data_IF_049209750408
#
_entry.id   IF_049209750408
#
_cell.length_a   1.000
_cell.length_b   1.000
_cell.length_c   1.000
_cell.angle_alpha   90.00
_cell.angle_beta   90.00
_cell.angle_gamma   90.00
#
_symmetry.space_group_name_H-M   'P 1'
#
loop_
_entity.id
_entity.type
_entity.pdbx_description
1 polymer ?
#
# COMPACT_ATOMS: atom_id res chain seq x y z
N UNK A 1 10.26 42.35 -6.44
CA UNK A 1 11.32 41.11 -5.63
C UNK A 1 11.01 39.90 -5.36
N UNK A 2 11.06 38.72 -5.48
CA UNK A 2 10.15 37.63 -5.80
C UNK A 2 11.36 37.37 -3.94
N UNK A 3 10.63 36.83 -3.14
CA UNK A 3 11.04 36.19 -1.70
C UNK A 3 11.79 35.20 -2.02
N UNK A 4 12.86 34.67 -1.16
CA UNK A 4 13.76 33.35 -0.98
C UNK A 4 12.57 32.72 -1.18
N UNK A 5 11.22 32.37 0.23
CA UNK A 5 10.22 31.14 0.19
C UNK A 5 9.73 31.48 -1.06
N UNK A 6 9.44 32.25 -1.43
CA UNK A 6 8.69 31.21 -2.89
C UNK A 6 9.56 31.20 -3.47
N UNK A 7 10.84 31.45 -4.08
CA UNK A 7 11.55 31.09 -5.12
C UNK A 7 12.04 29.60 -4.53
N UNK A 8 12.01 29.07 -3.47
CA UNK A 8 12.13 27.88 -2.46
C UNK A 8 11.09 26.92 -3.12
N UNK A 9 10.17 26.96 -2.78
CA UNK A 9 8.83 26.62 -2.99
C UNK A 9 8.58 26.06 -4.76
N UNK A 10 8.61 26.95 -5.56
CA UNK A 10 9.00 26.95 -6.89
C UNK A 10 9.54 25.91 -7.25
N UNK A 11 10.70 25.78 -6.90
CA UNK A 11 12.37 25.01 -7.36
C UNK A 11 12.10 23.49 -7.00
N UNK A 12 10.98 23.66 -5.27
CA UNK A 12 10.88 22.52 -4.90
C UNK A 12 10.04 21.95 -5.57
N UNK A 13 8.73 22.73 -5.93
CA UNK A 13 7.49 21.83 -6.57
C UNK A 13 8.08 21.56 -8.58
N UNK A 14 8.99 22.46 -9.07
CA UNK A 14 9.46 21.73 -10.29
C UNK A 14 10.03 20.52 -10.04
N UNK A 15 10.98 20.57 -9.31
CA UNK A 15 11.93 19.29 -9.12
C UNK A 15 10.99 17.83 -8.54
N UNK A 16 9.55 18.45 -7.79
CA UNK A 16 9.30 17.19 -7.48
C UNK A 16 8.02 16.77 -8.87
N UNK A 17 7.58 17.92 -9.14
CA UNK A 17 7.01 17.18 -10.74
C UNK A 17 7.95 16.26 -11.89
N UNK A 18 8.88 17.23 -11.88
CA UNK A 18 9.91 16.30 -12.96
C UNK A 18 10.35 14.88 -12.56
N UNK A 19 10.60 14.99 -11.06
CA UNK A 19 10.94 13.56 -10.41
C UNK A 19 9.93 12.59 -10.85
N UNK A 20 8.49 13.01 -10.32
CA UNK A 20 7.72 12.41 -10.48
C UNK A 20 7.11 11.69 -12.21
N UNK A 21 7.34 12.48 -13.28
CA UNK A 21 6.95 11.96 -14.29
C UNK A 21 8.55 11.35 -14.90
N UNK A 22 9.66 11.80 -14.64
CA UNK A 22 10.83 10.59 -14.50
C UNK A 22 10.39 9.38 -13.97
N UNK A 23 10.07 9.31 -13.17
CA UNK A 23 10.02 8.01 -12.19
C UNK A 23 8.62 7.25 -12.85
N UNK A 24 7.63 7.45 -13.20
CA UNK A 24 6.50 7.23 -13.70
C UNK A 24 6.40 6.76 -15.30
N UNK A 25 7.27 7.72 -15.61
CA UNK A 25 7.16 7.20 -17.44
C UNK A 25 7.97 5.85 -17.13
N UNK A 26 9.30 5.29 -16.26
CA UNK A 26 9.40 3.85 -16.45
C UNK A 26 8.93 2.84 -15.57
N UNK A 27 7.56 3.10 -14.84
CA UNK A 27 7.02 2.13 -14.14
C UNK A 27 5.83 1.69 -14.96
N UNK A 28 6.16 -0.33 -14.61
CA UNK A 28 5.27 -1.12 -15.02
C UNK A 28 3.48 -0.67 -14.90
N UNK A 29 2.90 -1.35 -15.65
CA UNK A 29 1.04 -1.23 -14.98
C UNK A 29 0.27 -1.80 -13.55
N UNK A 30 1.64 -2.95 -13.27
CA UNK A 30 1.33 -2.84 -11.53
C UNK A 30 1.93 -2.46 -11.02
N UNK A 31 2.72 -1.60 -11.14
CA UNK A 31 3.68 -0.11 -10.16
C UNK A 31 2.78 1.15 -9.94
N UNK A 32 3.14 1.76 -8.16
CA UNK A 32 2.32 2.06 -8.12
C UNK A 32 3.29 3.53 -7.30
N UNK A 33 3.53 4.54 -7.28
CA UNK A 33 4.65 5.37 -7.13
C UNK A 33 3.90 6.16 -6.52
N UNK A 34 4.97 6.14 -5.19
CA UNK A 34 4.16 7.66 -3.91
C UNK A 34 5.60 8.42 -3.37
N UNK A 35 5.38 9.15 -4.10
CA UNK A 35 6.55 10.39 -3.81
C UNK A 35 6.56 10.98 -2.37
N UNK A 36 7.71 10.73 -1.72
CA UNK A 36 8.16 11.32 -0.39
C UNK A 36 8.72 12.71 -0.29
N UNK A 37 8.64 12.95 1.20
CA UNK A 37 8.49 14.46 1.69
C UNK A 37 9.75 15.01 0.67
N UNK A 38 10.63 14.05 0.51
CA UNK A 38 11.91 15.03 -0.35
C UNK A 38 11.50 14.54 -2.07
N UNK A 39 11.75 15.29 -2.90
CA UNK A 39 11.32 14.78 -4.49
C UNK A 39 12.21 14.00 -4.81
N UNK A 40 13.48 13.13 -4.10
CA UNK A 40 14.68 12.57 -4.43
C UNK A 40 14.51 10.65 -3.48
N UNK A 41 13.58 10.96 -2.53
CA UNK A 41 13.21 9.66 -2.18
C UNK A 41 11.56 9.10 -2.58
N UNK A 42 11.09 8.26 -2.54
CA UNK A 42 10.22 7.91 -3.32
C UNK A 42 9.68 6.41 -2.87
N UNK A 43 8.54 6.03 -2.87
CA UNK A 43 8.41 4.31 -2.51
C UNK A 43 7.48 3.72 -3.84
N UNK A 44 7.97 2.65 -4.50
CA UNK A 44 7.56 1.90 -4.99
C UNK A 44 6.56 1.15 -4.98
N UNK A 45 5.64 0.82 -5.11
CA UNK A 45 4.35 -0.43 -4.35
C UNK A 45 4.31 -1.22 -5.93
N UNK A 46 4.67 -2.67 -5.66
CA UNK A 46 4.03 -3.44 -7.06
C UNK A 46 3.28 -4.66 -6.54
N UNK A 47 1.91 -4.88 -7.08
CA UNK A 47 0.77 -6.01 -6.78
C UNK A 47 0.75 -6.55 -7.86
N UNK A 48 0.60 -7.84 -7.77
CA UNK A 48 0.16 -8.66 -8.88
C UNK A 48 -0.89 -9.45 -7.90
N UNK A 49 -1.83 -9.97 -8.79
CA UNK A 49 -2.72 -10.61 -8.83
C UNK A 49 -2.80 -11.50 -9.73
N UNK A 50 -2.26 -13.02 -9.65
CA UNK A 50 -2.49 -14.27 -10.72
C UNK A 50 -3.36 -15.34 -10.55
N UNK A 51 -4.51 -15.11 -10.52
CA UNK A 51 -5.94 -16.43 -9.89
C UNK A 51 -5.29 -16.57 -8.81
N UNK A 52 -5.14 -17.29 -7.94
CA UNK A 52 -4.78 -17.46 -6.36
C UNK A 52 -3.90 -16.78 -5.88
N UNK A 53 -2.66 -16.28 -6.64
CA UNK A 53 -1.69 -15.93 -6.02
C UNK A 53 -1.42 -14.13 -5.99
N UNK A 54 -1.16 -13.92 -4.60
CA UNK A 54 -0.83 -12.45 -4.47
C UNK A 54 0.43 -12.38 -4.66
N UNK A 55 1.18 -11.36 -5.22
CA UNK A 55 2.65 -10.79 -5.06
C UNK A 55 2.62 -9.07 -4.47
N UNK A 56 3.10 -8.76 -3.71
CA UNK A 56 3.11 -7.42 -2.94
C UNK A 56 4.63 -7.74 -2.63
N UNK A 57 4.97 -6.31 -3.40
CA UNK A 57 6.53 -5.66 -3.09
C UNK A 57 6.60 -4.13 -2.63
N UNK A 58 6.86 -3.76 -1.62
CA UNK A 58 6.87 -2.74 -1.21
C UNK A 58 8.43 -2.16 -0.57
N UNK A 59 8.88 -1.14 -1.92
CA UNK A 59 10.52 -0.66 -1.63
C UNK A 59 10.25 0.70 -1.90
N UNK A 60 11.26 1.42 -0.82
CA UNK A 60 11.96 2.65 -0.86
C UNK A 60 12.91 2.98 -1.62
N UNK A 61 13.12 3.55 -2.37
CA UNK A 61 14.29 4.00 -3.37
C UNK A 61 14.32 5.62 -3.56
N UNK A 62 15.75 5.83 -3.52
CA UNK A 62 16.14 7.12 -3.89
C UNK A 62 16.78 7.52 -5.10
N UNK A 63 17.02 8.29 -6.23
CA UNK A 63 17.72 8.63 -6.84
C UNK A 63 19.18 8.55 -7.10
N UNK A 64 19.92 8.52 -5.47
CA UNK A 64 21.25 8.49 -4.79
C UNK A 64 21.71 7.25 -4.49
N UNK A 65 20.45 6.79 -3.60
CA UNK A 65 20.96 5.47 -2.87
C UNK A 65 20.40 4.16 -3.29
N UNK A 66 20.83 3.09 -2.32
CA UNK A 66 20.46 1.54 -2.50
C UNK A 66 19.20 1.78 -1.67
N UNK A 67 18.41 0.71 -2.66
CA UNK A 67 17.03 0.38 -2.41
C UNK A 67 16.52 -0.38 -1.26
N UNK A 68 16.03 0.41 -0.04
CA UNK A 68 15.58 -0.23 0.88
C UNK A 68 14.32 -1.21 0.93
N UNK A 69 14.42 -2.35 1.20
CA UNK A 69 13.05 -3.59 0.84
C UNK A 69 11.69 -2.93 2.19
N UNK A 70 10.59 -3.03 2.09
CA UNK A 70 9.67 -1.88 3.39
C UNK A 70 9.22 -3.65 3.53
N UNK A 71 8.91 -4.24 2.75
CA UNK A 71 7.52 -5.42 2.44
C UNK A 71 7.78 -5.94 1.42
N UNK A 72 8.02 -7.89 1.45
CA UNK A 72 7.77 -8.61 0.18
C UNK A 72 6.66 -9.86 0.70
N UNK A 73 6.45 -9.70 -0.39
CA UNK A 73 5.53 -11.37 0.47
C UNK A 73 5.02 -11.88 -0.91
N UNK A 74 4.70 -12.97 -1.23
CA UNK A 74 4.66 -13.89 -2.63
C UNK A 74 3.07 -14.99 -1.09
N UNK A 75 2.04 -14.50 -1.11
CA UNK A 75 1.23 -15.28 -0.26
C UNK A 75 0.01 -16.26 -1.82
N UNK A 76 0.26 -17.55 -1.73
CA UNK A 76 -0.83 -18.28 -2.33
C UNK A 76 -2.11 -18.42 -1.97
N UNK A 77 -3.53 -18.22 -1.75
CA UNK A 77 -4.54 -18.36 -1.35
C UNK A 77 -5.58 -19.60 -1.77
N UNK A 78 -6.28 -19.92 -1.13
CA UNK A 78 -7.05 -21.17 -1.31
C UNK A 78 -8.04 -20.56 -1.89
N UNK A 79 -9.38 -21.13 -2.41
CA UNK A 79 -10.33 -20.56 -3.32
C UNK A 79 -11.63 -19.69 -2.04
N UNK A 80 -11.46 -20.08 -0.71
CA UNK A 80 -12.36 -19.57 0.48
C UNK A 80 -11.53 -18.52 1.05
N UNK A 81 -10.24 -18.60 0.89
CA UNK A 81 -9.60 -17.41 0.99
C UNK A 81 -9.68 -15.87 0.01
N UNK A 82 -9.61 -16.92 -0.95
CA UNK A 82 -9.59 -15.43 -2.31
C UNK A 82 -11.21 -14.91 -2.33
N UNK A 83 -12.54 -15.79 -1.88
CA UNK A 83 -13.59 -15.34 -1.73
C UNK A 83 -13.72 -14.25 -0.87
N UNK A 84 -12.91 -14.36 0.86
CA UNK A 84 -12.72 -13.26 1.88
C UNK A 84 -12.26 -12.17 1.35
N UNK A 85 -10.61 -12.35 0.54
CA UNK A 85 -10.12 -11.51 0.44
C UNK A 85 -10.88 -10.10 -0.58
N UNK A 86 -11.88 -10.74 -1.63
CA UNK A 86 -12.72 -10.21 -2.65
C UNK A 86 -13.70 -9.36 -1.35
N UNK A 87 -14.11 -9.49 -0.35
CA UNK A 87 -15.02 -9.57 0.15
C UNK A 87 -14.80 -8.57 0.69
N UNK A 88 -13.44 -8.69 1.39
CA UNK A 88 -12.78 -7.51 2.44
C UNK A 88 -12.57 -6.70 1.47
N UNK A 89 -11.83 -6.50 0.28
CA UNK A 89 -12.26 -5.12 -0.78
C UNK A 89 -13.38 -4.52 -1.00
N UNK A 90 -14.34 -5.53 -0.74
CA UNK A 90 -15.39 -4.85 -1.60
C UNK A 90 -15.74 -3.71 0.26
N UNK A 91 -15.64 -4.24 1.50
CA UNK A 91 -16.07 -3.38 2.46
C UNK A 91 -15.22 -2.41 2.44
N UNK A 92 -13.48 -2.91 1.75
CA UNK A 92 -12.97 -1.39 1.90
C UNK A 92 -13.47 -0.27 0.89
N UNK A 93 -13.65 -0.92 0.12
CA UNK A 93 -14.64 0.28 -0.86
C UNK A 93 -15.89 1.01 -0.70
N UNK A 94 -17.00 0.30 0.32
CA UNK A 94 -18.14 0.49 0.70
C UNK A 94 -17.81 2.19 1.62
N UNK A 95 -16.25 2.30 1.99
CA UNK A 95 -16.08 3.40 2.70
C UNK A 95 -15.47 4.38 2.04
N UNK A 96 -16.25 5.81 1.74
CA UNK A 96 -15.64 6.33 0.82
C UNK A 96 -13.68 6.98 1.43
N UNK A 97 -13.75 7.16 2.31
CA UNK A 97 -12.26 7.21 3.00
C UNK A 97 -11.05 6.11 2.45
N UNK A 98 -11.30 5.14 2.56
CA UNK A 98 -10.27 3.60 1.89
C UNK A 98 -10.58 3.02 0.83
N UNK A 99 -11.68 3.47 0.13
CA UNK A 99 -11.99 3.57 -1.37
C UNK A 99 -10.76 4.20 -2.15
N UNK A 100 -10.34 4.80 -1.77
CA UNK A 100 -9.23 5.93 -2.48
C UNK A 100 -7.78 5.81 -2.53
N UNK A 101 -7.75 5.04 -1.53
CA UNK A 101 -6.45 4.47 -1.08
C UNK A 101 -6.03 2.95 -1.58
N UNK A 102 -4.41 3.32 -1.77
CA UNK A 102 -3.96 2.09 -2.07
C UNK A 102 -3.84 1.00 -1.41
N UNK A 103 -4.39 0.51 -1.34
CA UNK A 103 -4.36 -1.46 -0.35
C UNK A 103 -3.18 -1.79 -0.38
N UNK A 104 -2.34 -2.37 0.48
CA UNK A 104 -1.60 -3.53 1.00
C UNK A 104 -2.06 -4.56 1.94
N UNK A 105 -2.64 -5.51 1.18
CA UNK A 105 -3.24 -7.10 2.23
C UNK A 105 -2.06 -7.59 2.83
N UNK A 106 -2.21 -8.01 4.01
CA UNK A 106 -1.60 -8.88 4.79
C UNK A 106 -2.48 -9.97 5.43
N UNK A 107 -2.30 -11.15 4.60
CA UNK A 107 -2.84 -12.38 5.47
C UNK A 107 -2.65 -13.04 6.81
N UNK A 108 -3.16 -13.32 7.46
CA UNK A 108 -2.60 -13.56 8.94
C UNK A 108 -3.86 -14.92 9.04
N UNK A 109 -3.20 -16.13 9.18
CA UNK A 109 -4.27 -17.64 9.05
C UNK A 109 -3.59 -17.76 10.69
N UNK A 110 -5.60 -17.88 11.37
CA UNK A 110 -5.55 -18.76 12.88
C UNK A 110 -5.80 -19.60 12.69
N UNK A 111 -5.66 -20.81 13.66
CA UNK A 111 -6.98 -22.14 13.63
C UNK A 111 -8.24 -21.58 13.76
N UNK A 112 -9.06 -21.52 12.46
CA UNK A 112 -10.32 -21.75 12.22
C UNK A 112 -10.71 -19.89 12.03
N UNK A 113 -9.82 -19.20 11.71
CA UNK A 113 -10.19 -18.05 11.57
C UNK A 113 -9.05 -17.25 10.23
N UNK A 114 -9.38 -16.86 9.03
CA UNK A 114 -8.74 -15.65 8.07
C UNK A 114 -9.17 -14.48 8.13
N UNK A 115 -8.04 -13.84 8.52
CA UNK A 115 -7.80 -12.34 8.69
C UNK A 115 -7.10 -11.62 7.77
N UNK A 116 -7.50 -10.67 7.07
CA UNK A 116 -6.97 -9.62 6.27
C UNK A 116 -6.60 -8.29 6.78
N UNK A 117 -5.68 -8.25 6.91
CA UNK A 117 -5.37 -6.69 7.20
C UNK A 117 -4.75 -5.68 6.58
N UNK A 118 -5.88 -5.39 5.73
CA UNK A 118 -5.17 -3.70 5.08
C UNK A 118 -4.54 -2.82 5.62
N UNK A 119 -3.46 -2.53 4.71
CA UNK A 119 -2.70 -1.00 5.19
C UNK A 119 -3.05 -0.44 3.98
N UNK A 120 -3.29 1.02 4.24
CA UNK A 120 -3.69 1.87 3.37
C UNK A 120 -2.20 2.84 3.12
N UNK A 121 -1.25 2.91 2.02
CA UNK A 121 -0.22 3.15 1.50
C UNK A 121 0.44 4.90 1.54
N UNK A 122 -1.15 5.88 1.25
CA UNK A 122 -0.72 6.80 1.01
C UNK A 122 -0.85 7.65 2.32
N UNK A 123 -1.04 6.99 3.24
CA UNK A 123 -0.52 8.01 4.89
C UNK A 123 0.62 7.51 4.96
N UNK A 124 1.07 6.91 4.42
CA UNK A 124 2.32 5.96 5.65
C UNK A 124 3.22 6.49 5.69
N UNK A 125 3.63 6.75 7.01
CA UNK A 125 5.12 7.17 7.16
C UNK A 125 5.86 6.69 7.91
N UNK A 126 7.27 6.63 8.39
CA UNK A 126 7.97 6.00 8.63
C UNK A 126 7.75 4.03 8.54
N UNK A 127 7.47 3.47 7.62
CA UNK A 127 6.97 2.15 7.26
C UNK A 127 5.66 2.21 8.56
N UNK A 128 5.30 2.83 8.57
CA UNK A 128 3.84 2.58 9.56
C UNK A 128 2.82 3.33 8.85
N UNK A 129 1.20 2.74 8.73
CA UNK A 129 0.55 3.31 8.01
C UNK A 129 -1.33 2.62 8.99
N UNK A 130 -1.89 3.19 9.04
CA UNK A 130 -3.01 3.31 8.97
C UNK A 130 -3.75 1.75 8.23
N UNK A 131 -4.38 0.83 9.12
CA UNK A 131 -4.65 -0.30 8.92
C UNK A 131 -6.13 -0.42 9.15
N UNK A 132 -7.07 -1.39 8.18
CA UNK A 132 -8.32 -2.62 8.95
C UNK A 132 -8.22 -3.64 8.67
N UNK A 133 -8.55 -4.27 9.62
CA UNK A 133 -8.24 -6.03 9.67
C UNK A 133 -9.68 -6.04 9.85
N UNK A 134 -9.92 -7.32 8.65
CA UNK A 134 -11.41 -8.10 8.96
C UNK A 134 -10.69 -9.19 9.14
N UNK A 135 -11.48 -9.51 10.49
CA UNK A 135 -11.48 -11.16 10.74
C UNK A 135 -12.76 -11.93 10.65
N UNK A 136 -12.35 -13.09 9.75
CA UNK A 136 -13.73 -13.64 9.17
C UNK A 136 -13.51 -15.36 10.16
N UNK A 137 -14.32 -15.91 10.31
CA UNK A 137 -14.77 -17.14 10.30
C UNK A 137 -14.67 -18.48 9.59
N UNK A 138 -14.03 -18.68 9.04
CA UNK A 138 -13.77 -20.03 7.87
C UNK A 138 -14.61 -21.10 7.98
N UNK A 139 -14.99 -21.31 9.34
CA UNK A 139 -16.29 -22.28 9.14
C UNK A 139 -17.99 -21.91 8.76
N UNK A 140 -18.02 -20.56 9.63
CA UNK A 140 -19.44 -19.96 9.19
C UNK A 140 -19.46 -19.17 8.03
N UNK A 141 -18.32 -18.72 7.18
CA UNK A 141 -17.79 -17.96 6.54
C UNK A 141 -18.69 -16.19 6.33
N UNK A 142 -18.93 -16.00 7.70
CA UNK A 142 -19.27 -14.99 8.29
C UNK A 142 -18.31 -13.83 8.77
N UNK A 143 -18.09 -12.10 8.80
CA UNK A 143 -16.96 -11.28 9.33
C UNK A 143 -17.14 -11.30 10.76
N UNK A 144 -16.32 -11.61 11.70
CA UNK A 144 -16.52 -11.95 13.08
C UNK A 144 -16.43 -10.51 13.78
N UNK A 145 -15.46 -10.11 13.17
CA UNK A 145 -14.85 -8.42 13.57
C UNK A 145 -13.98 -7.61 12.39
N UNK A 146 -13.88 -6.52 12.85
CA UNK A 146 -13.15 -5.23 12.35
C UNK A 146 -12.58 -4.34 13.21
N UNK A 147 -11.07 -4.52 12.77
CA UNK A 147 -10.41 -3.97 13.90
C UNK A 147 -9.43 -3.03 13.07
N UNK A 148 -9.95 -1.31 13.90
CA UNK A 148 -9.10 -0.11 12.99
C UNK A 148 -7.69 -0.08 14.13
N UNK A 149 -6.32 0.28 13.30
CA UNK A 149 -5.53 0.80 13.93
C UNK A 149 -4.44 1.57 13.20
N UNK A 150 -3.38 1.57 13.86
CA UNK A 150 -2.32 2.39 13.05
C UNK A 150 -0.85 1.46 13.30
N UNK A 151 0.28 0.83 13.08
CA UNK A 151 1.14 0.11 13.28
C UNK A 151 1.72 0.06 11.94
N UNK A 152 3.54 -0.69 12.31
CA UNK A 152 4.26 -1.02 10.97
C UNK A 152 3.84 -1.90 10.53
N UNK A 153 3.93 -1.79 9.15
CA UNK A 153 4.36 -2.44 8.10
C UNK A 153 5.19 -3.88 8.55
N UNK A 154 4.52 -4.94 8.56
CA UNK A 154 5.48 -6.54 8.76
C UNK A 154 4.95 -7.52 8.60
#
# INVERSE_FOLDING_TARGET
VINFYTFFYIMYYLIRIASKLLVSSNLNQNQKYFPGVLPIYFIIYEYEIAGNEISLDLRKKSLFSKTDIIYKNQSVLNTEEMIFFQKGVELCSENYYFAKWTLLPIFIRNNGKFAIRFFFLEPMMHRRAMNIQFDFDILTKQLIRIKRSYGRIQ
#
